data_IF_340897838521
#
_entry.id   IF_340897838521
#
_cell.length_a   1.000
_cell.length_b   1.000
_cell.length_c   1.000
_cell.angle_alpha   90.00
_cell.angle_beta   90.00
_cell.angle_gamma   90.00
#
_symmetry.space_group_name_H-M   'P 1'
#
loop_
_entity.id
_entity.type
_entity.pdbx_description
1 polymer ?
#
# COMPACT_ATOMS: atom_id res chain seq x y z
N UNK A 1 31.26 43.92 0.70
CA UNK A 1 32.25 43.14 0.19
C UNK A 1 32.21 41.41 0.10
N UNK A 2 30.99 41.14 -0.60
CA UNK A 2 30.44 39.43 0.05
C UNK A 2 31.19 38.46 -0.96
N UNK A 3 31.30 37.60 -0.32
CA UNK A 3 32.46 37.04 -0.47
C UNK A 3 31.20 35.48 -0.60
N UNK A 4 30.73 35.47 -2.30
CA UNK A 4 30.05 34.13 -3.18
C UNK A 4 31.05 32.65 -2.77
N UNK A 5 31.22 32.05 -2.00
CA UNK A 5 31.39 31.03 -2.06
C UNK A 5 30.99 30.17 -3.15
N UNK A 6 31.53 29.73 -4.33
CA UNK A 6 30.99 28.64 -4.98
C UNK A 6 31.33 27.30 -4.74
N UNK A 7 30.54 26.16 -4.70
CA UNK A 7 31.15 25.29 -4.91
C UNK A 7 30.88 24.22 -5.75
N UNK A 8 32.26 24.01 -6.15
CA UNK A 8 32.28 23.13 -7.42
C UNK A 8 31.44 21.88 -7.31
N UNK A 9 30.75 20.91 -7.75
CA UNK A 9 30.09 19.72 -7.54
C UNK A 9 31.03 18.93 -8.51
N UNK A 10 31.67 18.11 -7.77
CA UNK A 10 32.64 17.15 -8.49
C UNK A 10 31.72 16.57 -9.16
N UNK A 11 32.22 15.79 -10.34
CA UNK A 11 31.24 15.34 -11.28
C UNK A 11 31.02 13.27 -11.03
N UNK A 12 31.98 12.84 -9.66
CA UNK A 12 31.78 11.57 -9.14
C UNK A 12 31.47 11.34 -8.02
N UNK A 13 30.04 12.06 -7.21
CA UNK A 13 29.33 12.19 -6.29
C UNK A 13 27.84 11.25 -6.67
N UNK A 14 27.39 10.15 -7.79
CA UNK A 14 26.83 9.24 -7.81
C UNK A 14 27.00 8.72 -6.32
N UNK A 15 26.09 9.19 -5.81
CA UNK A 15 25.63 7.92 -4.43
C UNK A 15 25.95 6.66 -4.59
N UNK A 16 27.02 5.78 -4.22
CA UNK A 16 27.08 4.23 -4.26
C UNK A 16 25.79 3.75 -3.70
N UNK A 17 24.52 3.68 -4.18
CA UNK A 17 23.43 3.07 -4.16
C UNK A 17 23.19 1.54 -4.86
N UNK A 18 24.16 0.86 -3.62
CA UNK A 18 23.71 -0.73 -3.39
C UNK A 18 22.25 -0.83 -3.89
N UNK A 19 22.16 -1.84 -5.06
CA UNK A 19 20.41 -2.03 -5.30
C UNK A 19 20.00 -2.82 -4.24
N UNK A 20 18.83 -1.98 -3.81
CA UNK A 20 17.85 -3.01 -2.89
C UNK A 20 17.77 -3.49 -3.61
N UNK A 21 18.15 -4.94 -3.60
CA UNK A 21 17.71 -6.59 -3.83
C UNK A 21 16.30 -6.60 -3.08
N UNK A 22 15.16 -6.66 -3.70
CA UNK A 22 13.91 -6.64 -3.11
C UNK A 22 13.94 -8.71 -3.58
N UNK A 23 14.60 -9.34 -2.85
CA UNK A 23 14.75 -11.01 -2.96
C UNK A 23 13.60 -10.90 -3.29
N UNK A 24 13.06 -11.71 -4.55
CA UNK A 24 11.58 -12.25 -5.25
C UNK A 24 11.33 -13.28 -4.07
N UNK A 25 10.32 -12.53 -2.97
CA UNK A 25 9.88 -13.80 -1.95
C UNK A 25 9.49 -14.99 -2.19
N UNK A 26 9.69 -16.25 -2.50
CA UNK A 26 9.46 -17.37 -3.28
C UNK A 26 8.03 -17.79 -2.67
N UNK A 27 7.24 -17.43 -3.97
CA UNK A 27 6.40 -17.39 -3.89
C UNK A 27 5.49 -19.04 -4.38
N UNK A 28 5.31 -20.07 -2.98
CA UNK A 28 5.04 -21.15 -3.57
C UNK A 28 3.61 -20.92 -4.15
N UNK A 29 3.47 -21.00 -5.25
CA UNK A 29 2.62 -21.29 -6.59
C UNK A 29 1.72 -22.54 -6.28
N UNK A 30 1.16 -23.30 -4.99
CA UNK A 30 0.68 -24.47 -5.00
C UNK A 30 -0.81 -23.89 -4.76
N UNK A 31 -1.75 -23.84 -5.48
CA UNK A 31 -3.42 -23.90 -5.77
C UNK A 31 -3.61 -23.81 -4.40
N UNK A 32 -3.82 -22.59 -4.28
CA UNK A 32 -4.87 -21.73 -2.68
C UNK A 32 -6.20 -22.18 -3.31
N UNK A 33 -7.17 -22.84 -3.65
CA UNK A 33 -8.17 -22.96 -3.27
C UNK A 33 -8.93 -21.85 -2.52
N UNK A 34 -10.03 -20.71 -2.71
CA UNK A 34 -10.27 -20.02 -1.78
C UNK A 34 -11.12 -20.59 -0.43
N UNK A 35 -11.20 -21.33 -0.21
CA UNK A 35 -11.46 -22.98 1.17
C UNK A 35 -10.27 -22.51 2.11
N UNK A 36 -9.29 -22.26 1.83
CA UNK A 36 -8.06 -22.07 2.72
C UNK A 36 -7.57 -20.82 3.43
N UNK A 37 -8.45 -19.59 2.75
CA UNK A 37 -8.24 -18.75 3.31
C UNK A 37 -9.40 -18.35 4.23
N UNK A 38 -9.84 -19.30 4.95
CA UNK A 38 -10.68 -19.29 6.02
C UNK A 38 -10.19 -19.77 7.14
N UNK A 39 -8.99 -20.44 7.44
CA UNK A 39 -8.17 -20.64 8.35
C UNK A 39 -7.81 -19.24 9.24
N UNK A 40 -8.32 -19.18 10.40
CA UNK A 40 -8.27 -18.03 10.89
C UNK A 40 -7.25 -17.72 11.75
N UNK A 41 -6.11 -18.69 11.57
CA UNK A 41 -4.77 -18.29 12.26
C UNK A 41 -4.18 -18.34 10.90
N UNK A 42 -3.88 -16.48 10.68
CA UNK A 42 -2.74 -16.23 10.18
C UNK A 42 -1.50 -16.72 10.15
N UNK A 43 -1.20 -17.43 8.99
CA UNK A 43 0.19 -17.71 9.21
C UNK A 43 1.41 -16.16 9.68
N UNK A 44 1.40 -15.75 11.04
CA UNK A 44 2.32 -14.73 11.05
C UNK A 44 2.35 -13.90 11.88
N UNK A 45 2.61 -12.41 12.27
CA UNK A 45 2.72 -11.82 13.22
C UNK A 45 0.87 -10.42 13.05
N UNK A 46 0.54 -11.09 12.42
CA UNK A 46 -0.87 -10.19 12.21
C UNK A 46 -2.23 -10.68 12.17
N UNK A 47 -2.99 -10.28 13.00
CA UNK A 47 -4.52 -10.48 13.07
C UNK A 47 -5.24 -9.02 12.47
N UNK A 48 -6.66 -10.12 11.76
CA UNK A 48 -7.29 -8.88 11.09
C UNK A 48 -8.69 -9.28 11.65
N UNK A 49 -9.48 -8.42 12.51
CA UNK A 49 -10.46 -8.65 12.72
C UNK A 49 -11.72 -7.74 11.74
N UNK A 50 -12.37 -8.36 11.87
CA UNK A 50 -13.58 -8.03 10.45
C UNK A 50 -15.20 -7.86 11.14
N UNK A 51 -16.13 -7.23 10.70
CA UNK A 51 -17.96 -7.75 10.97
C UNK A 51 -18.07 -6.33 12.11
N UNK A 52 -19.48 -6.44 11.88
CA UNK A 52 -20.65 -5.39 12.68
C UNK A 52 -20.02 -5.81 13.98
N UNK A 53 -19.81 -4.75 15.36
CA UNK A 53 -19.45 -5.23 16.61
C UNK A 53 -18.12 -5.92 16.45
N UNK A 54 -17.13 -6.04 15.79
CA UNK A 54 -15.99 -6.12 16.14
C UNK A 54 -15.21 -5.48 17.20
N UNK A 55 -14.32 -6.25 18.18
CA UNK A 55 -13.69 -5.44 19.68
C UNK A 55 -12.63 -6.01 19.95
N UNK A 56 -12.14 -4.87 20.80
CA UNK A 56 -10.35 -5.43 21.55
C UNK A 56 -10.81 -4.32 22.60
N UNK A 57 -10.33 -5.35 23.63
CA UNK A 57 -10.05 -5.21 25.15
C UNK A 57 -9.28 -5.44 26.24
N UNK A 58 -9.31 -5.18 27.01
CA UNK A 58 -8.34 -6.06 28.09
C UNK A 58 -9.84 -6.69 29.34
N UNK A 59 -9.44 -8.04 29.11
CA UNK A 59 -10.09 -8.69 30.22
C UNK A 59 -9.41 -10.08 31.06
N UNK A 60 -8.98 -9.86 32.59
CA UNK A 60 -8.14 -10.49 33.58
C UNK A 60 -6.93 -10.35 32.68
N UNK A 61 -6.14 -9.00 32.35
CA UNK A 61 -4.54 -9.14 31.98
C UNK A 61 -4.14 -9.87 30.34
N UNK A 62 -5.25 -10.36 29.71
CA UNK A 62 -5.33 -10.91 28.44
C UNK A 62 -5.91 -9.66 27.69
N UNK A 63 -5.30 -9.47 26.55
CA UNK A 63 -6.25 -8.94 25.52
C UNK A 63 -6.82 -9.56 24.34
N UNK A 64 -8.02 -9.36 24.72
CA UNK A 64 -9.95 -9.85 24.45
C UNK A 64 -9.65 -9.50 23.09
N UNK A 65 -9.39 -10.64 21.43
CA UNK A 65 -10.38 -10.14 20.13
C UNK A 65 -11.53 -10.67 20.22
N UNK A 66 -12.36 -9.87 19.44
CA UNK A 66 -14.01 -10.54 19.66
C UNK A 66 -14.37 -10.01 18.15
N UNK A 67 -14.33 -10.84 17.34
CA UNK A 67 -14.64 -10.73 15.43
C UNK A 67 -16.37 -10.34 15.75
N UNK A 68 -16.24 -9.64 14.96
CA UNK A 68 -18.07 -9.25 14.43
C UNK A 68 -18.85 -9.81 13.93
N UNK A 69 -20.25 -10.11 14.12
CA UNK A 69 -21.44 -10.97 13.59
C UNK A 69 -21.06 -11.10 12.48
N UNK A 70 -20.73 -12.20 11.94
CA UNK A 70 -21.36 -13.29 10.96
C UNK A 70 -20.22 -14.00 10.24
N UNK A 71 -19.60 -14.69 11.67
CA UNK A 71 -19.11 -16.07 11.36
C UNK A 71 -19.40 -17.03 12.09
N UNK A 72 -19.94 -18.71 11.80
CA UNK A 72 -20.73 -19.45 12.70
C UNK A 72 -19.77 -19.63 13.75
N UNK A 73 -18.34 -20.17 14.29
CA UNK A 73 -17.64 -20.43 15.52
C UNK A 73 -16.89 -19.27 16.07
N UNK A 74 -16.47 -19.97 17.04
CA UNK A 74 -15.40 -19.23 18.37
C UNK A 74 -15.10 -17.99 17.91
N UNK A 75 -15.98 -17.05 18.61
CA UNK A 75 -15.56 -15.37 17.77
C UNK A 75 -14.54 -14.26 18.36
N UNK A 76 -13.77 -15.31 19.46
CA UNK A 76 -12.75 -14.42 20.78
C UNK A 76 -11.81 -15.04 20.81
N UNK A 77 -10.36 -14.36 19.95
CA UNK A 77 -8.94 -14.75 20.83
C UNK A 77 -8.35 -14.01 22.01
N UNK A 78 -7.66 -14.63 22.57
CA UNK A 78 -7.02 -13.83 23.65
C UNK A 78 -5.69 -14.18 23.72
N UNK A 79 -4.84 -13.06 24.11
CA UNK A 79 -3.86 -12.72 23.83
C UNK A 79 -2.77 -12.43 24.91
N UNK A 80 -1.96 -12.76 25.27
CA UNK A 80 -1.15 -12.96 26.42
C UNK A 80 -0.09 -11.83 26.75
N UNK A 81 0.84 -11.31 27.58
CA UNK A 81 1.75 -10.50 27.44
C UNK A 81 2.83 -11.73 27.44
N UNK A 82 3.88 -11.26 26.29
CA UNK A 82 5.44 -12.03 26.17
C UNK A 82 4.89 -13.51 26.11
N UNK A 83 3.90 -14.20 25.24
CA UNK A 83 3.16 -15.37 24.86
C UNK A 83 2.84 -15.12 23.26
N UNK A 84 2.94 -14.22 22.62
CA UNK A 84 2.41 -14.31 21.54
C UNK A 84 3.57 -13.71 20.64
N UNK A 85 3.17 -14.10 19.13
CA UNK A 85 4.11 -13.06 18.59
C UNK A 85 3.20 -12.22 17.37
N UNK A 86 2.16 -11.79 17.66
CA UNK A 86 1.38 -10.53 17.05
C UNK A 86 2.25 -9.12 17.41
N UNK A 87 2.44 -8.58 15.78
CA UNK A 87 2.73 -7.36 15.87
C UNK A 87 2.13 -6.62 15.29
N UNK A 88 0.92 -6.66 14.56
CA UNK A 88 0.05 -6.40 14.05
C UNK A 88 -1.68 -6.84 14.14
N UNK A 89 -2.62 -5.77 14.44
CA UNK A 89 -4.07 -5.90 14.22
C UNK A 89 -4.36 -5.29 13.26
N UNK A 90 -5.48 -5.39 12.57
CA UNK A 90 -6.15 -4.90 11.21
C UNK A 90 -7.89 -4.72 11.79
N UNK A 91 -8.00 -3.78 11.94
CA UNK A 91 -9.59 -4.09 12.84
C UNK A 91 -10.15 -2.81 11.20
N UNK A 92 -11.28 -3.86 10.76
CA UNK A 92 -12.17 -3.56 9.93
C UNK A 92 -13.72 -3.34 10.15
N UNK A 93 -13.74 -1.82 10.63
CA UNK A 93 -15.41 -2.08 10.67
C UNK A 93 -15.83 -0.76 11.16
N UNK A 94 -17.08 -0.65 10.77
CA UNK A 94 -17.76 0.68 11.06
C UNK A 94 -19.01 0.32 12.48
N UNK A 95 -18.71 -0.48 13.14
CA UNK A 95 -19.76 -0.43 14.25
C UNK A 95 -18.55 -1.39 15.40
N UNK A 96 -17.30 -1.49 15.80
CA UNK A 96 -16.53 -1.73 16.39
C UNK A 96 -16.23 -0.82 17.46
N UNK A 97 -15.49 -1.26 18.77
CA UNK A 97 -14.75 -0.41 19.92
C UNK A 97 -13.64 -1.00 20.24
N UNK A 98 -12.39 -0.51 20.30
CA UNK A 98 -11.44 -0.60 20.74
C UNK A 98 -11.84 0.13 22.13
N UNK A 99 -11.12 -0.48 23.71
CA UNK A 99 -10.86 0.01 24.51
C UNK A 99 -9.13 0.89 24.83
N UNK A 100 -9.35 2.18 25.49
CA UNK A 100 -8.19 2.87 26.18
C UNK A 100 -7.19 1.99 26.54
N UNK A 101 -7.43 1.07 27.50
CA UNK A 101 -6.68 -0.28 27.93
C UNK A 101 -6.25 -0.93 26.98
N UNK A 102 -7.23 -1.66 26.28
CA UNK A 102 -6.29 -2.17 24.81
C UNK A 102 -5.44 -1.61 24.13
N UNK A 103 -5.83 -0.29 23.83
CA UNK A 103 -4.96 0.66 22.92
C UNK A 103 -3.78 0.69 23.79
N UNK A 104 -3.18 1.26 25.16
CA UNK A 104 -2.04 0.98 26.43
C UNK A 104 -1.44 -0.57 26.11
N UNK A 105 -2.47 -1.58 26.31
CA UNK A 105 -1.72 -2.76 26.25
C UNK A 105 -0.93 -3.43 24.71
N UNK A 106 -1.55 -2.70 23.52
CA UNK A 106 -0.93 -3.08 22.38
C UNK A 106 0.47 -2.15 22.39
N UNK A 107 0.59 -0.73 22.80
CA UNK A 107 1.81 -0.49 22.89
C UNK A 107 2.81 -0.63 23.72
N UNK A 108 2.24 -1.41 24.78
CA UNK A 108 2.88 -2.20 25.63
C UNK A 108 3.84 -3.02 25.36
N UNK A 109 3.17 -4.13 24.26
CA UNK A 109 3.57 -5.04 23.89
C UNK A 109 3.71 -4.96 22.10
N UNK A 110 4.26 -3.45 21.78
CA UNK A 110 5.03 -3.25 20.55
C UNK A 110 4.05 -3.86 19.26
N UNK A 111 2.86 -3.71 19.38
CA UNK A 111 1.93 -4.06 18.79
C UNK A 111 0.91 -2.71 18.36
N UNK A 112 1.41 -2.84 16.68
CA UNK A 112 0.10 -1.56 16.00
C UNK A 112 -0.67 -2.07 15.51
N UNK A 113 -1.81 -1.12 15.75
CA UNK A 113 -3.04 -1.26 15.80
C UNK A 113 -3.82 -0.54 14.14
N UNK A 114 -4.12 -0.99 12.98
CA UNK A 114 -4.31 0.15 12.37
C UNK A 114 -5.93 -0.26 12.29
N UNK A 115 -6.61 0.82 12.30
CA UNK A 115 -8.18 1.12 11.91
C UNK A 115 -8.51 1.62 10.44
N UNK A 116 -9.36 0.38 9.86
CA UNK A 116 -9.97 0.81 8.27
C UNK A 116 -11.36 0.97 8.41
N UNK A 117 -11.91 1.80 8.20
CA UNK A 117 -13.72 1.53 7.63
C UNK A 117 -13.84 0.50 7.26
N UNK A 118 -15.43 0.21 6.52
CA UNK A 118 -16.00 -0.70 6.09
C UNK A 118 -15.63 -0.80 4.35
N UNK A 119 -15.14 0.58 3.77
CA UNK A 119 -15.00 0.89 2.54
C UNK A 119 -13.41 0.83 2.52
N UNK A 120 -12.49 0.07 3.49
CA UNK A 120 -11.24 0.17 3.15
C UNK A 120 -10.20 1.38 3.37
N UNK A 121 -10.67 2.14 3.49
CA UNK A 121 -10.16 3.63 4.09
C UNK A 121 -9.56 3.38 5.36
N UNK A 122 -8.09 3.89 5.62
CA UNK A 122 -7.23 4.02 6.53
C UNK A 122 -8.21 5.27 7.23
N UNK A 123 -8.28 5.25 8.79
CA UNK A 123 -8.87 6.13 9.81
C UNK A 123 -8.07 6.61 10.40
N UNK A 124 -6.95 5.48 11.44
CA UNK A 124 -6.15 5.76 12.22
C UNK A 124 -5.06 4.83 11.99
N UNK A 125 -3.37 5.39 12.62
CA UNK A 125 -2.84 4.05 12.98
C UNK A 125 -2.37 3.97 14.66
N UNK A 126 -2.74 3.08 15.14
CA UNK A 126 -1.75 3.32 16.55
C UNK A 126 -0.83 2.58 16.79
N UNK A 127 0.22 3.23 17.12
CA UNK A 127 1.88 2.72 16.59
C UNK A 127 2.39 2.99 18.06
N UNK A 128 3.48 1.85 18.64
CA UNK A 128 3.97 2.10 19.74
C UNK A 128 4.78 3.37 19.87
N UNK A 129 4.91 4.24 21.19
CA UNK A 129 5.77 5.34 21.13
C UNK A 129 7.16 5.51 20.22
N UNK A 130 7.61 5.92 20.21
CA UNK A 130 8.46 6.26 18.60
C UNK A 130 9.40 7.53 19.50
N UNK A 131 10.90 8.01 19.61
CA UNK A 131 11.95 9.31 19.48
C UNK A 131 11.11 10.26 18.34
N UNK A 132 10.81 10.96 18.32
CA UNK A 132 10.82 12.28 17.41
C UNK A 132 11.90 12.99 17.32
N UNK A 133 12.91 13.58 16.13
CA UNK A 133 13.89 14.59 16.71
C UNK A 133 13.46 16.12 15.56
N UNK A 134 13.31 17.02 16.68
CA UNK A 134 13.34 18.19 15.76
C UNK A 134 14.19 18.46 14.66
N UNK A 135 15.52 17.96 14.65
CA UNK A 135 16.98 18.59 14.00
C UNK A 135 16.27 17.36 12.58
N UNK A 136 15.79 16.03 12.79
CA UNK A 136 15.32 15.82 11.29
C UNK A 136 14.22 16.02 11.16
N UNK A 137 13.32 16.36 11.53
CA UNK A 137 12.09 16.71 10.72
C UNK A 137 12.57 18.57 10.05
N UNK A 138 13.11 19.42 10.91
CA UNK A 138 13.70 20.25 10.48
C UNK A 138 14.70 19.73 8.88
N UNK A 139 15.54 18.66 8.89
CA UNK A 139 16.64 18.61 8.06
C UNK A 139 15.40 17.39 6.42
N UNK A 140 13.95 17.68 7.10
CA UNK A 140 13.30 17.07 6.22
C UNK A 140 12.47 18.23 5.36
N UNK A 141 12.34 19.03 6.38
CA UNK A 141 11.90 20.09 5.42
C UNK A 141 12.97 20.87 4.63
N UNK A 142 14.01 21.11 5.46
CA UNK A 142 15.35 21.93 4.19
C UNK A 142 15.41 20.72 3.25
N UNK A 143 14.92 19.72 2.74
CA UNK A 143 15.24 18.87 1.75
C UNK A 143 14.24 19.39 0.90
N UNK A 144 12.93 19.44 1.02
CA UNK A 144 11.85 20.08 0.19
C UNK A 144 12.30 21.04 -0.84
N UNK A 145 13.75 22.35 -0.11
CA UNK A 145 14.21 23.86 -0.96
C UNK A 145 15.01 23.48 -1.82
N UNK A 146 15.71 22.72 -1.38
CA UNK A 146 16.53 21.81 -2.52
C UNK A 146 17.00 20.65 -3.12
N UNK A 147 17.98 20.91 -4.13
CA UNK A 147 17.99 19.38 -5.11
C UNK A 147 18.27 18.19 -4.12
N UNK A 148 18.58 17.96 -3.17
CA UNK A 148 18.17 17.06 -2.27
C UNK A 148 16.80 16.23 -2.11
N UNK A 149 15.59 17.15 -2.28
CA UNK A 149 14.56 16.74 -1.91
C UNK A 149 13.91 15.95 -4.22
N UNK A 150 14.70 16.82 -4.67
CA UNK A 150 14.68 16.29 -6.51
C UNK A 150 15.17 14.89 -6.62
N UNK A 151 16.45 14.76 -5.79
CA UNK A 151 17.35 13.32 -5.77
C UNK A 151 16.70 12.30 -5.39
N UNK A 152 15.53 12.77 -3.49
CA UNK A 152 14.80 12.04 -3.47
C UNK A 152 13.70 11.28 -4.22
N UNK A 153 13.19 12.35 -4.62
CA UNK A 153 12.10 12.44 -5.78
C UNK A 153 12.58 11.21 -6.95
N UNK A 154 13.38 11.58 -8.22
CA UNK A 154 14.22 10.68 -8.52
C UNK A 154 14.32 9.08 -8.36
N UNK A 155 14.69 9.33 -7.12
CA UNK A 155 15.20 7.93 -6.42
C UNK A 155 13.63 7.06 -6.35
N UNK A 156 12.78 7.50 -5.75
CA UNK A 156 11.57 6.88 -5.19
C UNK A 156 10.69 6.72 -6.59
N UNK A 157 10.93 7.23 -7.69
CA UNK A 157 10.22 7.14 -9.07
C UNK A 157 10.73 6.19 -9.68
N UNK A 158 12.53 6.13 -9.25
CA UNK A 158 13.04 4.87 -10.14
C UNK A 158 13.04 3.44 -9.58
N UNK A 159 12.67 3.62 -8.23
CA UNK A 159 12.08 2.16 -7.26
C UNK A 159 10.58 1.97 -8.10
N UNK A 160 9.67 3.12 -8.43
CA UNK A 160 8.17 2.55 -9.11
C UNK A 160 8.38 2.06 -9.98
N UNK A 161 9.53 2.73 -11.24
CA UNK A 161 9.51 1.95 -12.53
C UNK A 161 10.16 1.01 -12.78
N UNK A 162 11.03 0.62 -11.57
CA UNK A 162 11.29 -0.58 -11.41
C UNK A 162 10.78 -2.05 -11.15
N UNK A 163 9.38 -1.54 -10.07
CA UNK A 163 8.30 -2.54 -9.81
C UNK A 163 7.52 -2.66 -10.56
N UNK A 164 7.52 -1.49 -11.29
CA UNK A 164 6.11 -1.85 -12.50
C UNK A 164 6.76 -3.00 -13.59
N UNK A 165 8.65 -2.83 -14.04
CA UNK A 165 8.97 -3.48 -14.96
C UNK A 165 9.27 -4.86 -14.55
N UNK A 166 9.43 -5.45 -12.84
CA UNK A 166 9.46 -6.19 -12.51
C UNK A 166 7.81 -6.87 -12.43
N UNK A 167 6.51 -6.43 -12.42
CA UNK A 167 5.12 -7.12 -12.73
C UNK A 167 5.47 -7.11 -13.56
N UNK A 168 5.60 -6.41 -15.10
CA UNK A 168 4.95 -6.89 -16.23
C UNK A 168 5.68 -7.89 -16.90
N UNK A 169 7.42 -8.35 -16.13
CA UNK A 169 8.61 -9.75 -16.10
C UNK A 169 7.84 -10.96 -16.16
N UNK A 170 6.74 -10.77 -14.77
CA UNK A 170 6.23 -12.02 -13.90
C UNK A 170 5.06 -11.70 -15.00
N UNK A 171 4.04 -11.16 -15.77
CA UNK A 171 3.47 -11.44 -16.72
C UNK A 171 2.97 -10.94 -18.01
N UNK A 172 3.99 -12.13 -19.06
CA UNK A 172 4.28 -12.04 -20.58
C UNK A 172 3.39 -12.16 -20.66
N UNK A 173 2.34 -12.74 -20.48
CA UNK A 173 0.84 -13.05 -21.17
C UNK A 173 -0.02 -11.23 -21.18
N UNK A 174 0.19 -10.57 -20.90
CA UNK A 174 -0.43 -8.91 -21.20
C UNK A 174 -0.19 -8.54 -22.39
N UNK A 175 -1.38 -8.45 -23.13
CA UNK A 175 -1.31 -8.41 -24.41
C UNK A 175 -0.37 -6.66 -24.93
N UNK A 176 0.38 -5.81 -23.63
CA UNK A 176 0.75 -4.56 -24.45
C UNK A 176 1.75 -4.76 -23.41
N UNK A 177 2.37 -5.95 -23.16
CA UNK A 177 3.75 -6.06 -21.85
C UNK A 177 5.07 -5.56 -22.43
N UNK A 178 5.31 -6.34 -24.02
CA UNK A 178 6.65 -6.30 -24.21
C UNK A 178 7.21 -4.57 -24.92
N UNK A 179 5.88 -3.80 -25.09
CA UNK A 179 5.20 -2.54 -25.69
C UNK A 179 5.60 -1.91 -24.33
N UNK A 180 5.25 -2.00 -23.08
CA UNK A 180 4.72 -0.89 -22.11
C UNK A 180 6.52 -0.85 -21.63
N UNK A 181 6.79 -2.68 -21.40
CA UNK A 181 8.11 -3.13 -20.75
C UNK A 181 9.38 -1.83 -21.66
N UNK A 182 9.56 -2.24 -23.05
CA UNK A 182 10.44 -0.46 -24.04
C UNK A 182 10.45 0.09 -23.40
N UNK A 183 9.20 0.85 -23.46
CA UNK A 183 8.74 2.69 -22.95
C UNK A 183 9.28 2.65 -21.56
N UNK A 184 8.76 1.74 -20.22
CA UNK A 184 9.14 1.77 -19.26
C UNK A 184 11.02 1.86 -18.56
N UNK A 185 11.23 1.35 -19.84
CA UNK A 185 13.06 0.80 -19.68
C UNK A 185 13.94 2.54 -20.11
N UNK A 186 13.12 2.92 -21.16
CA UNK A 186 13.52 4.52 -21.55
C UNK A 186 12.89 5.06 -20.68
N UNK A 187 12.13 5.10 -19.95
CA UNK A 187 11.85 6.03 -19.00
C UNK A 187 12.43 6.02 -18.20
N UNK A 188 12.86 5.13 -18.00
CA UNK A 188 14.01 4.90 -16.20
C UNK A 188 15.11 5.03 -16.27
N UNK A 189 15.34 5.12 -17.97
CA UNK A 189 16.88 5.50 -18.08
C UNK A 189 16.68 7.52 -18.27
N UNK A 190 15.84 8.04 -18.85
CA UNK A 190 15.69 9.40 -18.83
C UNK A 190 15.80 9.77 -17.51
N UNK A 191 15.05 9.06 -16.45
CA UNK A 191 15.14 9.65 -15.15
C UNK A 191 16.31 10.38 -14.88
N UNK A 192 17.80 9.61 -15.32
CA UNK A 192 18.65 10.36 -14.81
C UNK A 192 19.15 11.32 -15.10
N UNK A 193 18.11 12.26 -16.31
CA UNK A 193 18.61 13.94 -16.62
C UNK A 193 17.41 14.93 -16.21
N UNK A 194 16.77 14.37 -15.53
CA UNK A 194 15.60 14.91 -14.75
C UNK A 194 16.49 16.08 -13.81
N UNK A 195 15.95 17.47 -14.06
CA UNK A 195 16.38 18.46 -13.40
C UNK A 195 15.15 19.46 -12.50
N UNK A 196 14.05 19.36 -12.65
CA UNK A 196 12.88 19.36 -11.77
C UNK A 196 11.81 18.64 -11.39
N UNK A 197 10.96 18.62 -10.17
CA UNK A 197 10.22 17.84 -9.84
C UNK A 197 8.70 17.93 -10.70
N UNK A 198 8.91 19.08 -11.66
CA UNK A 198 8.00 18.97 -12.31
C UNK A 198 8.24 18.10 -13.58
N UNK A 199 9.18 18.45 -14.24
CA UNK A 199 9.47 17.09 -15.03
C UNK A 199 9.31 16.09 -14.92
N UNK A 200 9.70 15.49 -13.67
CA UNK A 200 9.77 14.09 -13.05
C UNK A 200 8.37 14.06 -12.86
N UNK A 201 7.49 14.69 -12.52
CA UNK A 201 6.16 14.78 -12.20
C UNK A 201 4.86 13.83 -13.54
N UNK A 202 5.60 14.72 -14.65
CA UNK A 202 5.14 14.90 -16.33
C UNK A 202 6.14 13.21 -16.82
N UNK A 203 7.18 12.97 -16.34
CA UNK A 203 7.40 11.62 -17.03
C UNK A 203 7.25 10.58 -16.50
N UNK A 204 6.55 10.67 -15.16
CA UNK A 204 6.34 9.66 -14.08
C UNK A 204 4.43 9.54 -14.61
N UNK A 205 3.92 10.19 -14.52
CA UNK A 205 2.35 9.92 -15.27
C UNK A 205 2.60 9.15 -16.54
N UNK A 206 3.51 10.18 -17.85
CA UNK A 206 3.62 9.10 -18.83
C UNK A 206 4.06 7.75 -18.66
N UNK A 207 4.59 7.39 -17.90
CA UNK A 207 5.12 5.91 -17.48
C UNK A 207 3.80 5.04 -16.72
N UNK A 208 3.52 6.04 -16.20
CA UNK A 208 2.33 5.03 -15.11
C UNK A 208 1.12 5.08 -16.20
N UNK A 209 0.80 5.61 -16.86
CA UNK A 209 -0.13 5.76 -17.84
C UNK A 209 0.06 4.69 -18.93
N UNK A 210 1.36 4.40 -19.65
CA UNK A 210 1.84 3.34 -20.16
C UNK A 210 1.39 1.48 -19.68
N UNK A 211 2.35 2.12 -18.14
CA UNK A 211 2.00 0.90 -17.77
C UNK A 211 0.40 0.60 -17.18
N UNK A 212 -0.26 0.93 -16.83
CA UNK A 212 -1.71 0.77 -16.71
C UNK A 212 -2.67 0.15 -17.70
N UNK A 213 -2.23 0.86 -19.50
CA UNK A 213 -2.48 0.32 -20.54
C UNK A 213 -2.47 -1.00 -20.90
N UNK A 214 -1.23 -1.59 -20.27
CA UNK A 214 -1.01 -2.96 -20.35
C UNK A 214 -1.86 -3.83 -19.50
N UNK A 215 -2.02 -3.93 -18.47
CA UNK A 215 -2.96 -4.18 -17.37
C UNK A 215 -4.89 -3.98 -18.08
N UNK A 216 -4.76 -3.08 -18.90
CA UNK A 216 -6.21 -2.82 -19.31
C UNK A 216 -7.10 -4.04 -20.66
N UNK A 217 -7.42 -3.99 -19.93
CA UNK A 217 -8.84 -5.19 -20.71
C UNK A 217 -8.31 -7.03 -20.79
N UNK A 218 -7.58 -6.59 -19.65
CA UNK A 218 -7.73 -8.10 -19.60
C UNK A 218 -8.87 -8.68 -18.42
N UNK A 219 -9.24 -10.13 -19.25
CA UNK A 219 -10.51 -10.68 -18.51
C UNK A 219 -10.74 -11.49 -16.90
N UNK A 220 -11.64 -10.77 -16.45
CA UNK A 220 -12.06 -11.07 -15.24
C UNK A 220 -13.27 -11.99 -15.03
N UNK A 221 -12.40 -13.18 -14.66
CA UNK A 221 -13.37 -14.76 -15.00
C UNK A 221 -14.50 -14.80 -13.94
N UNK A 222 -15.66 -15.23 -14.10
CA UNK A 222 -16.51 -15.09 -13.68
C UNK A 222 -17.01 -16.27 -13.58
N UNK A 223 -17.87 -17.02 -12.59
CA UNK A 223 -18.70 -18.70 -13.08
C UNK A 223 -19.78 -18.20 -13.57
N UNK A 224 -20.13 -19.23 -14.72
CA UNK A 224 -21.08 -19.30 -16.07
C UNK A 224 -22.58 -17.96 -15.53
N UNK A 225 -23.19 -18.41 -14.40
CA UNK A 225 -23.96 -17.57 -13.97
C UNK A 225 -23.83 -16.19 -13.76
N UNK A 226 -23.26 -16.32 -12.88
CA UNK A 226 -22.55 -14.31 -12.85
C UNK A 226 -22.39 -13.54 -14.14
N UNK A 227 -21.20 -14.19 -14.80
CA UNK A 227 -20.85 -13.70 -16.40
C UNK A 227 -22.10 -13.00 -16.94
N UNK A 228 -23.14 -13.58 -17.14
CA UNK A 228 -24.57 -13.14 -17.54
C UNK A 228 -24.88 -11.95 -16.75
N UNK A 229 -25.04 -11.72 -15.61
CA UNK A 229 -25.43 -10.63 -15.10
C UNK A 229 -25.08 -10.05 -14.31
N UNK A 230 -23.81 -9.74 -14.49
CA UNK A 230 -22.53 -8.39 -13.92
C UNK A 230 -22.78 -7.17 -14.70
N UNK A 231 -22.51 -6.03 -14.42
CA UNK A 231 -22.41 -4.79 -15.24
C UNK A 231 -21.17 -5.23 -16.10
N UNK A 232 -21.54 -4.93 -17.70
CA UNK A 232 -20.42 -5.17 -18.54
C UNK A 232 -18.78 -4.64 -18.67
N UNK A 233 -18.51 -3.92 -17.71
CA UNK A 233 -17.63 -2.99 -17.23
C UNK A 233 -16.89 -4.02 -15.84
N UNK A 234 -17.05 -5.23 -15.61
CA UNK A 234 -16.99 -6.05 -14.50
C UNK A 234 -16.58 -6.94 -15.15
N UNK A 235 -16.59 -7.34 -17.06
CA UNK A 235 -16.07 -8.13 -17.55
C UNK A 235 -14.57 -8.29 -17.59
N UNK A 236 -13.94 -7.22 -17.56
CA UNK A 236 -12.58 -6.95 -17.64
C UNK A 236 -12.35 -5.64 -17.18
N UNK A 237 -10.45 -5.81 -16.49
CA UNK A 237 -9.78 -4.62 -16.21
C UNK A 237 -10.19 -3.35 -16.83
N UNK A 238 -10.92 -2.54 -16.29
CA UNK A 238 -10.80 -1.17 -17.36
C UNK A 238 -9.51 -0.17 -16.88
N UNK A 239 -9.60 1.27 -17.35
CA UNK A 239 -8.83 1.92 -17.20
C UNK A 239 -8.86 2.51 -15.61
N UNK A 240 -8.12 2.94 -14.99
CA UNK A 240 -8.27 3.77 -13.78
C UNK A 240 -9.15 4.77 -13.29
N UNK A 241 -9.42 5.48 -13.98
CA UNK A 241 -10.50 6.70 -14.67
C UNK A 241 -11.74 5.72 -14.33
N UNK A 242 -12.24 6.27 -13.12
CA UNK A 242 -13.63 6.30 -13.21
C UNK A 242 -14.47 7.28 -13.54
N UNK A 243 -15.74 7.18 -13.86
CA UNK A 243 -16.81 8.65 -14.19
C UNK A 243 -17.38 9.05 -12.83
N UNK A 244 -16.52 8.64 -11.73
CA UNK A 244 -17.41 8.59 -10.40
C UNK A 244 -16.22 9.68 -9.79
N UNK A 245 -14.97 9.53 -10.51
CA UNK A 245 -14.26 10.28 -9.84
C UNK A 245 -14.06 12.08 -10.16
N UNK A 246 -14.72 12.75 -11.15
CA UNK A 246 -14.79 13.69 -11.25
C UNK A 246 -15.72 14.51 -9.83
N UNK A 247 -16.19 13.61 -9.06
CA UNK A 247 -16.97 14.18 -7.69
C UNK A 247 -16.39 14.04 -6.60
N UNK A 248 -15.45 12.82 -6.73
CA UNK A 248 -15.06 11.87 -5.67
C UNK A 248 -14.16 11.29 -5.55
N UNK A 249 -12.85 11.05 -6.50
CA UNK A 249 -11.40 10.67 -6.57
C UNK A 249 -11.62 9.61 -6.90
N UNK A 250 -9.97 8.76 -7.30
CA UNK A 250 -9.69 7.77 -7.59
C UNK A 250 -10.10 6.33 -6.74
N UNK A 251 -10.75 6.94 -5.18
CA UNK A 251 -11.03 5.74 -4.39
C UNK A 251 -12.07 5.42 -4.70
N UNK A 252 -12.87 5.82 -5.57
CA UNK A 252 -14.49 5.05 -6.04
C UNK A 252 -14.09 4.51 -7.67
N UNK A 253 -13.86 3.38 -6.75
CA UNK A 253 -13.73 2.39 -8.30
C UNK A 253 -15.17 2.23 -8.91
N UNK A 254 -15.72 1.52 -9.93
CA UNK A 254 -16.85 0.99 -10.46
C UNK A 254 -16.54 -0.50 -10.92
N UNK A 255 -15.01 -0.69 -10.65
CA UNK A 255 -14.38 -1.87 -11.58
C UNK A 255 -13.79 -2.96 -10.12
N UNK A 256 -14.26 -3.76 -10.14
CA UNK A 256 -13.65 -4.92 -9.07
C UNK A 256 -12.40 -4.95 -9.01
N UNK A 257 -11.18 -5.08 -9.87
CA UNK A 257 -9.85 -5.08 -9.91
C UNK A 257 -9.71 -3.71 -8.97
N UNK A 258 -10.11 -2.82 -9.37
CA UNK A 258 -9.42 -1.18 -8.92
C UNK A 258 -10.06 -1.15 -7.87
N UNK A 259 -10.83 -1.98 -7.37
CA UNK A 259 -11.93 -1.72 -5.94
C UNK A 259 -11.11 -2.34 -4.59
N UNK A 260 -10.50 -3.55 -5.62
CA UNK A 260 -9.59 -4.79 -4.67
C UNK A 260 -8.21 -4.15 -4.49
N UNK A 261 -7.64 -3.20 -5.41
CA UNK A 261 -6.70 -2.27 -5.34
C UNK A 261 -6.57 -1.07 -4.51
N UNK A 262 -7.64 -0.45 -4.10
CA UNK A 262 -7.68 0.77 -3.51
C UNK A 262 -7.66 0.20 -2.17
N UNK A 263 -8.35 -0.97 -1.78
CA UNK A 263 -8.42 -1.72 -0.51
C UNK A 263 -7.20 -1.99 0.27
N UNK A 264 -6.53 -2.63 -0.54
CA UNK A 264 -5.01 -3.11 -0.60
C UNK A 264 -4.09 -2.06 -0.68
N UNK A 265 -4.81 -0.87 -0.93
CA UNK A 265 -3.89 0.23 -1.06
C UNK A 265 -4.02 0.92 0.30
N UNK A 266 -4.76 1.17 0.69
CA UNK A 266 -5.66 1.70 2.12
C UNK A 266 -4.22 1.08 3.10
N UNK A 267 -4.16 -0.46 3.20
CA UNK A 267 -3.65 -0.96 4.37
C UNK A 267 -1.96 -0.67 4.17
N UNK A 268 -1.46 -0.62 2.98
CA UNK A 268 -0.03 -0.12 2.37
C UNK A 268 0.25 1.27 3.03
N UNK A 269 -0.85 2.56 3.05
CA UNK A 269 -0.76 3.63 3.44
C UNK A 269 -0.66 3.54 5.01
N UNK A 270 -1.58 2.87 5.47
CA UNK A 270 -1.48 2.30 6.79
C UNK A 270 0.12 1.29 7.48
N UNK A 271 0.49 0.94 7.09
CA UNK A 271 2.24 0.48 6.95
C UNK A 271 3.18 1.11 6.87
N UNK A 272 2.96 2.27 5.58
CA UNK A 272 3.88 3.40 5.01
C UNK A 272 3.68 4.49 6.60
N UNK A 273 2.32 4.80 6.83
CA UNK A 273 2.22 5.89 7.68
C UNK A 273 2.81 5.07 9.42
N UNK A 274 3.18 4.04 9.98
CA UNK A 274 3.68 3.37 10.64
C UNK A 274 5.26 3.00 10.59
N UNK A 275 6.04 3.23 9.15
CA UNK A 275 7.68 3.39 9.15
C UNK A 275 7.77 4.57 9.32
N UNK A 276 7.12 5.58 8.66
CA UNK A 276 7.56 7.03 8.89
C UNK A 276 7.39 7.71 10.13
N UNK A 277 6.65 6.94 10.89
CA UNK A 277 6.43 7.33 12.50
C UNK A 277 7.89 6.70 13.20
N UNK A 278 7.70 5.60 12.92
CA UNK A 278 8.47 4.60 13.45
C UNK A 278 10.43 5.43 12.87
N UNK A 279 10.35 5.94 12.13
CA UNK A 279 11.74 6.51 11.54
C UNK A 279 11.88 7.46 12.31
N UNK A 280 10.47 8.52 12.62
CA UNK A 280 10.96 9.85 13.80
C UNK A 280 10.73 10.93 12.50
N UNK A 281 10.09 10.42 11.41
CA UNK A 281 10.22 11.40 9.98
C UNK A 281 8.32 11.99 10.38
N UNK A 282 8.58 13.14 9.55
CA UNK A 282 6.96 13.98 9.30
C UNK A 282 6.14 13.27 8.53
N UNK A 283 4.61 12.54 8.32
CA UNK A 283 3.82 12.19 7.45
C UNK A 283 3.44 13.32 5.99
N UNK A 284 3.63 14.53 7.15
CA UNK A 284 3.02 15.14 6.16
C UNK A 284 4.03 16.32 5.22
N UNK A 285 5.24 15.61 5.53
CA UNK A 285 5.81 16.72 4.59
C UNK A 285 6.73 15.67 3.20
N UNK A 286 6.04 15.46 2.58
CA UNK A 286 6.13 15.00 1.20
C UNK A 286 6.96 15.62 0.27
N UNK A 287 7.80 15.23 -0.73
CA UNK A 287 8.62 15.39 -1.94
C UNK A 287 8.03 15.59 -3.43
N UNK A 288 7.84 14.29 -3.93
CA UNK A 288 6.93 14.25 -4.95
C UNK A 288 5.35 14.68 -4.86
N UNK A 289 4.76 14.28 -4.23
CA UNK A 289 3.25 15.20 -4.05
C UNK A 289 3.38 16.21 -3.60
N UNK A 290 2.70 17.50 -3.90
CA UNK A 290 2.86 18.88 -3.09
C UNK A 290 1.71 18.41 -1.53
N UNK A 291 2.34 19.66 -1.01
CA UNK A 291 1.27 19.67 -0.06
C UNK A 291 0.07 19.77 -0.19
N UNK A 292 -0.31 19.21 0.78
CA UNK A 292 -2.43 19.15 1.03
C UNK A 292 -2.54 19.64 2.43
N UNK A 293 -3.56 20.15 2.87
CA UNK A 293 -3.37 19.95 4.09
C UNK A 293 -4.41 18.77 4.54
N UNK A 294 -3.97 18.36 5.54
CA UNK A 294 -4.68 17.05 6.00
C UNK A 294 -4.00 16.10 5.62
N UNK A 295 -3.05 15.92 4.38
CA UNK A 295 -2.73 14.42 3.92
C UNK A 295 -1.47 14.29 4.20
N UNK A 296 -0.78 13.04 4.76
CA UNK A 296 0.42 12.69 4.63
C UNK A 296 0.95 12.13 3.35
N UNK A 297 1.55 13.57 2.76
CA UNK A 297 1.77 13.41 1.48
C UNK A 297 3.38 12.26 1.03
N UNK A 298 4.35 12.68 2.32
CA UNK A 298 5.38 11.83 2.33
C UNK A 298 4.89 10.09 2.62
N UNK A 299 3.79 9.97 2.95
CA UNK A 299 3.15 8.28 2.92
C UNK A 299 2.80 8.09 1.47
N UNK A 300 2.15 8.90 0.72
CA UNK A 300 1.76 8.70 -0.45
C UNK A 300 3.05 8.47 -1.35
N UNK A 301 4.64 9.55 -1.54
CA UNK A 301 5.71 9.71 -1.75
C UNK A 301 6.35 7.54 -1.85
N UNK A 302 6.44 7.73 -0.74
CA UNK A 302 6.79 6.04 -0.10
C UNK A 302 6.35 4.90 0.13
N UNK A 303 4.72 4.79 -0.61
CA UNK A 303 4.04 3.93 -1.13
C UNK A 303 4.45 3.55 -2.79
N UNK A 304 4.56 4.56 -3.32
CA UNK A 304 4.62 4.72 -4.62
C UNK A 304 5.65 3.35 -5.49
N UNK A 305 7.04 3.07 -4.74
CA UNK A 305 7.59 1.55 -5.03
C UNK A 305 6.69 0.70 -4.52
N UNK A 306 6.16 0.89 -4.18
CA UNK A 306 5.30 -0.35 -3.22
C UNK A 306 3.72 -0.90 -4.19
N UNK A 307 3.12 0.11 -4.93
CA UNK A 307 2.01 0.07 -5.89
C UNK A 307 2.09 -1.22 -6.76
N UNK A 308 3.07 -0.91 -7.50
CA UNK A 308 3.29 -2.68 -8.57
C UNK A 308 3.12 -3.95 -7.68
N UNK A 309 4.40 -3.70 -6.61
CA UNK A 309 3.66 -4.91 -6.03
C UNK A 309 2.90 -5.80 -6.04
N UNK A 310 2.19 -4.76 -4.98
CA UNK A 310 0.28 -4.64 -4.75
C UNK A 310 0.18 -5.67 -6.13
N UNK A 311 -0.26 -4.30 -7.19
CA UNK A 311 -0.48 -4.96 -8.61
C UNK A 311 -0.08 -6.13 -9.07
N UNK A 312 1.20 -6.70 -9.25
CA UNK A 312 1.70 -8.12 -9.03
C UNK A 312 0.80 -9.52 -8.46
N UNK A 313 0.53 -8.73 -7.20
CA UNK A 313 0.22 -9.70 -6.33
C UNK A 313 -1.63 -9.87 -6.38
N UNK A 314 -2.35 -8.66 -7.50
CA UNK A 314 -3.60 -8.78 -7.57
C UNK A 314 -3.59 -9.43 -9.03
N UNK A 315 -3.10 -9.25 -10.21
CA UNK A 315 -2.79 -9.76 -10.92
C UNK A 315 -3.27 -11.50 -11.42
N UNK A 316 -1.78 -12.21 -10.17
CA UNK A 316 -2.11 -13.10 -9.90
C UNK A 316 -3.25 -14.14 -9.45
N UNK A 317 -3.62 -13.11 -8.35
CA UNK A 317 -5.05 -13.68 -7.72
C UNK A 317 -6.02 -12.95 -8.67
N UNK A 318 -6.26 -12.53 -9.79
CA UNK A 318 -7.49 -11.88 -10.78
C UNK A 318 -7.06 -13.54 -11.81
N UNK A 319 -5.89 -13.64 -11.90
CA UNK A 319 -5.37 -14.89 -12.83
C UNK A 319 -6.09 -15.94 -12.64
N UNK A 320 -5.92 -16.47 -10.99
CA UNK A 320 -6.00 -17.85 -10.49
C UNK A 320 -7.91 -18.15 -10.26
N UNK A 321 -8.33 -16.50 -9.80
CA UNK A 321 -9.97 -16.87 -9.16
C UNK A 321 -11.11 -16.66 -10.69
N UNK A 322 -11.89 -17.53 -9.98
CA UNK A 322 -13.22 -17.56 -10.64
C UNK A 322 -13.95 -16.68 -9.61
N UNK A 323 -14.54 -15.74 -9.77
CA UNK A 323 -15.68 -14.85 -9.04
C UNK A 323 -16.84 -15.24 -9.11
N UNK A 324 -17.74 -15.32 -7.95
CA UNK A 324 -19.48 -15.56 -7.97
C UNK A 324 -19.78 -14.27 -7.66
N UNK A 325 -20.95 -14.33 -7.51
CA UNK A 325 -22.16 -12.90 -7.92
C UNK A 325 -21.91 -12.27 -6.14
N UNK A 326 -21.57 -12.85 -5.12
CA UNK A 326 -21.92 -12.63 -3.87
C UNK A 326 -20.16 -11.70 -3.52
N UNK A 327 -19.23 -12.14 -4.23
CA UNK A 327 -17.39 -11.23 -4.06
C UNK A 327 -17.97 -9.97 -4.20
N UNK A 328 -18.73 -9.54 -5.06
CA UNK A 328 -18.84 -8.09 -5.33
C UNK A 328 -19.96 -7.19 -5.34
N UNK A 329 -20.07 -6.54 -5.04
CA UNK A 329 -21.90 -5.58 -4.93
C UNK A 329 -21.58 -4.32 -5.23
N UNK A 330 -22.39 -3.55 -6.09
CA UNK A 330 -22.64 -2.07 -6.53
C UNK A 330 -23.94 -1.29 -5.51
N UNK A 331 -22.74 -0.32 -4.80
CA UNK A 331 -23.74 0.27 -4.31
C UNK A 331 -24.22 1.66 -5.25
N UNK A 332 -25.53 2.28 -4.67
CA UNK A 332 -26.59 3.23 -5.49
C UNK A 332 -25.79 3.84 -6.43
N UNK A 333 -24.17 4.45 -5.59
CA UNK A 333 -23.69 5.48 -6.28
C UNK A 333 -22.78 4.91 -7.33
N UNK A 334 -22.73 3.98 -7.88
CA UNK A 334 -22.44 2.97 -8.98
C UNK A 334 -20.91 2.13 -8.42
N UNK A 335 -20.30 2.58 -7.04
CA UNK A 335 -19.14 2.08 -6.56
C UNK A 335 -19.52 0.39 -6.23
N UNK A 336 -17.91 -0.23 -7.00
CA UNK A 336 -18.18 -1.63 -6.83
C UNK A 336 -17.20 -1.98 -5.65
N UNK A 337 -18.05 -2.67 -4.40
CA UNK A 337 -17.85 -3.14 -2.87
C UNK A 337 -17.08 -4.31 -3.17
N UNK A 338 -16.32 -4.69 -2.02
CA UNK A 338 -16.21 -6.15 -2.06
C UNK A 338 -17.05 -6.69 -0.70
N UNK A 339 -17.18 -7.52 -0.76
CA UNK A 339 -17.40 -8.89 0.55
C UNK A 339 -16.31 -8.94 1.56
N UNK A 340 -17.12 -9.42 2.72
CA UNK A 340 -16.24 -9.12 3.83
C UNK A 340 -15.02 -10.09 3.78
N UNK A 341 -15.00 -11.86 2.89
CA UNK A 341 -14.05 -12.82 2.66
C UNK A 341 -13.13 -12.17 1.72
N UNK A 342 -13.88 -11.93 0.55
CA UNK A 342 -12.78 -11.23 -0.14
C UNK A 342 -12.19 -10.06 0.32
N UNK A 343 -12.41 -9.05 1.20
CA UNK A 343 -11.03 -7.89 1.90
C UNK A 343 -10.43 -8.67 3.26
N UNK A 344 -10.98 -9.52 4.01
CA UNK A 344 -10.19 -10.81 4.69
C UNK A 344 -9.32 -11.33 3.95
N UNK A 345 -9.35 -11.56 2.55
CA UNK A 345 -8.30 -12.49 1.60
C UNK A 345 -7.48 -11.01 1.00
N UNK A 346 -8.12 -10.75 0.50
CA UNK A 346 -6.41 -9.16 0.37
C UNK A 346 -5.57 -8.82 1.33
N UNK A 347 -6.31 -8.05 2.40
CA UNK A 347 -5.83 -8.23 3.55
C UNK A 347 -4.44 -9.12 4.40
N UNK A 348 -5.18 -10.59 4.17
CA UNK A 348 -4.17 -11.66 4.40
C UNK A 348 -2.95 -11.80 3.03
N UNK A 349 -3.02 -11.38 1.81
CA UNK A 349 -2.37 -12.15 1.01
C UNK A 349 -1.88 -10.64 -0.49
N UNK A 350 -2.44 -9.81 -0.06
CA UNK A 350 -1.96 -9.06 -0.81
C UNK A 350 -1.62 -7.86 -0.08
N UNK A 351 -0.33 -7.92 0.72
CA UNK A 351 0.21 -7.18 1.39
C UNK A 351 1.74 -6.80 0.79
N UNK A 352 2.39 -5.83 1.60
CA UNK A 352 4.20 -5.75 1.11
C UNK A 352 4.82 -6.11 2.80
N UNK A 353 5.67 -6.96 2.70
CA UNK A 353 6.25 -6.89 3.95
C UNK A 353 7.10 -5.84 4.53
N UNK A 354 6.27 -5.85 5.41
CA UNK A 354 6.54 -4.50 6.38
C UNK A 354 8.45 -4.13 6.77
N UNK A 355 9.23 -5.44 6.73
CA UNK A 355 10.48 -5.23 6.54
C UNK A 355 11.31 -4.48 5.89
N UNK A 356 10.61 -4.67 4.16
CA UNK A 356 10.63 -3.79 3.28
C UNK A 356 10.48 -2.13 3.56
N UNK A 357 9.18 -1.76 3.63
CA UNK A 357 8.91 -0.59 4.06
C UNK A 357 9.62 -0.30 4.86
N UNK A 358 9.82 -0.53 5.91
CA UNK A 358 10.42 0.33 7.49
C UNK A 358 12.48 0.68 6.69
N UNK A 359 12.86 -0.61 5.79
CA UNK A 359 13.85 -0.31 5.19
C UNK A 359 13.99 0.93 4.49
N UNK A 360 12.42 1.02 3.80
CA UNK A 360 12.68 2.95 2.82
C UNK A 360 12.88 3.60 3.24
N UNK A 361 11.74 3.83 4.36
CA UNK A 361 11.49 4.83 5.62
C UNK A 361 13.08 5.13 6.22
N UNK A 362 14.08 3.82 6.75
CA UNK A 362 15.04 4.10 6.82
C UNK A 362 16.01 4.64 6.37
N UNK A 363 16.07 4.61 5.26
CA UNK A 363 16.81 5.04 3.84
C UNK A 363 16.57 6.51 3.88
N UNK A 364 15.53 6.71 3.93
CA UNK A 364 15.10 8.12 3.28
C UNK A 364 15.70 9.39 5.05
N UNK A 365 15.62 8.69 6.21
CA UNK A 365 16.01 9.18 7.15
C UNK A 365 17.28 9.20 7.56
N UNK A 366 18.73 8.38 6.90
CA UNK A 366 20.00 8.09 6.85
C UNK A 366 20.31 9.20 5.37
N UNK A 367 19.71 9.25 4.25
CA UNK A 367 19.53 10.33 3.43
C UNK A 367 19.50 11.64 3.91
N UNK A 368 19.02 11.52 5.12
CA UNK A 368 18.30 13.23 5.32
C UNK A 368 19.54 13.91 6.47
N UNK A 369 20.35 12.48 7.06
CA UNK A 369 20.94 12.79 8.58
C UNK A 369 22.46 12.95 7.76
N UNK A 370 22.91 12.51 6.55
CA UNK A 370 24.43 12.67 6.18
C UNK A 370 24.51 13.83 5.32
N UNK A 371 23.55 15.18 5.95
CA UNK A 371 24.11 16.58 5.75
C UNK A 371 24.40 17.22 7.03
#
# INVERSE_FOLDING_TARGET
MTSTVAYSVSENNLLDFTPFEIEPTSYDASCVQYEEATDRKLKGDTIILGGYGASIKVERKALVLTYGRMSEEDKVQKLFKGTHKVRQIILVSDGGYISIEAISWCVDQDITVYLLDWRGSLIQVLSPKHPSSAKLIWQQYNATQNDLGLSICVELVRRKVQSQLDTLALNPHLPKQAWAMDILEHGLYDLRTVQSIEKLRKAEGTIASVYFAAITGIPIKWDNRTAKIVPPHWLQITGRNSPLSKNHGARWSINPFHSCLNFAFALLEGQVLRAVIMAGLEPTCGYLHAYQAEKNTLCHDLMEPFRAVIDAKMLDFFDKTTFKRGDFYQVLSGECRLNEELRRYILANCRVAQSDIDALAVWLKRTLQDI
#
